data_IF_090554480881
#
_entry.id   IF_090554480881
#
_cell.length_a   1.000
_cell.length_b   1.000
_cell.length_c   1.000
_cell.angle_alpha   90.00
_cell.angle_beta   90.00
_cell.angle_gamma   90.00
#
_symmetry.space_group_name_H-M   'P 1'
#
loop_
_entity.id
_entity.type
_entity.pdbx_description
1 polymer ?
#
# COMPACT_ATOMS: atom_id res chain seq x y z
N UNK A 1 -1.17 -2.32 -22.47
CA UNK A 1 0.06 -2.85 -21.38
C UNK A 1 1.49 -1.77 -20.67
N UNK A 2 2.03 -2.08 -20.08
CA UNK A 2 2.67 -1.07 -19.46
C UNK A 2 4.09 -1.92 -18.81
N UNK A 3 3.65 -2.90 -17.67
CA UNK A 3 4.38 -3.66 -16.90
C UNK A 3 4.45 -4.98 -16.78
N UNK A 4 4.64 -5.46 -16.19
CA UNK A 4 4.76 -6.96 -16.17
C UNK A 4 4.63 -6.86 -14.06
N UNK A 5 4.37 -7.38 -13.29
CA UNK A 5 3.99 -8.09 -12.01
C UNK A 5 5.36 -7.77 -10.96
N UNK A 6 5.76 -8.85 -11.64
CA UNK A 6 7.05 -9.91 -11.14
C UNK A 6 8.48 -9.27 -11.89
N UNK A 7 8.67 -9.56 -13.33
CA UNK A 7 9.64 -9.79 -13.87
C UNK A 7 9.80 -8.45 -14.14
N UNK A 8 9.75 -7.44 -14.17
CA UNK A 8 9.98 -6.01 -14.99
C UNK A 8 9.73 -5.28 -13.54
N UNK A 9 11.06 -4.55 -13.24
CA UNK A 9 11.19 -3.96 -11.76
C UNK A 9 10.81 -4.43 -10.30
N UNK A 10 11.39 -5.54 -10.60
CA UNK A 10 11.82 -6.06 -8.89
C UNK A 10 10.11 -6.00 -7.91
N UNK A 11 9.38 -6.74 -8.30
CA UNK A 11 7.74 -7.19 -7.75
C UNK A 11 7.10 -5.75 -8.05
N UNK A 12 7.03 -4.78 -9.06
CA UNK A 12 6.20 -3.69 -8.90
C UNK A 12 7.00 -2.75 -9.17
N UNK A 13 8.29 -2.52 -8.60
CA UNK A 13 8.59 -1.73 -8.20
C UNK A 13 9.20 -0.06 -9.12
N UNK A 14 8.83 -0.94 -10.47
CA UNK A 14 9.78 -0.15 -11.59
C UNK A 14 7.92 0.75 -12.09
N UNK A 15 6.95 0.26 -11.27
CA UNK A 15 5.41 1.10 -11.79
C UNK A 15 5.33 2.27 -11.17
N UNK A 16 5.70 3.14 -9.83
CA UNK A 16 6.21 3.57 -9.38
C UNK A 16 7.14 4.85 -10.51
N UNK A 17 7.69 4.80 -10.81
CA UNK A 17 8.61 5.69 -12.16
C UNK A 17 7.41 5.67 -13.23
N UNK A 18 6.68 4.70 -13.84
CA UNK A 18 5.31 5.32 -15.12
C UNK A 18 4.51 5.45 -14.45
N UNK A 19 4.27 5.48 -13.11
CA UNK A 19 2.65 6.14 -12.59
C UNK A 19 3.02 7.74 -12.28
N UNK A 20 4.23 8.05 -11.83
CA UNK A 20 4.68 9.40 -11.95
C UNK A 20 4.43 10.27 -13.30
N UNK A 21 5.33 9.80 -14.57
CA UNK A 21 5.30 10.15 -15.33
C UNK A 21 3.40 10.23 -16.55
N UNK A 22 2.59 9.52 -15.44
CA UNK A 22 1.45 8.81 -16.31
C UNK A 22 1.05 10.04 -15.44
N UNK A 23 0.86 10.21 -14.13
CA UNK A 23 0.34 11.46 -13.63
C UNK A 23 0.81 12.70 -13.89
N UNK A 24 1.92 13.28 -14.38
CA UNK A 24 2.71 14.36 -14.81
C UNK A 24 1.78 14.54 -16.16
N UNK A 25 1.43 13.55 -16.82
CA UNK A 25 1.47 14.20 -18.16
C UNK A 25 -0.48 13.95 -18.54
N UNK A 26 -0.95 15.18 -18.63
CA UNK A 26 -2.54 15.73 -18.83
C UNK A 26 -3.22 14.99 -20.11
N UNK A 27 -2.44 14.29 -20.77
CA UNK A 27 -3.62 13.40 -21.67
C UNK A 27 -2.93 12.21 -21.95
N UNK A 28 -2.81 11.84 -20.46
CA UNK A 28 -2.06 10.27 -20.09
C UNK A 28 -3.74 9.80 -19.45
N UNK A 29 -4.25 8.41 -19.95
CA UNK A 29 -5.72 7.69 -19.87
C UNK A 29 -5.20 6.82 -18.63
N UNK A 30 -4.12 6.79 -18.18
CA UNK A 30 -3.36 5.45 -17.31
C UNK A 30 -2.99 4.17 -18.16
N UNK A 31 -2.84 3.03 -17.83
CA UNK A 31 -2.39 1.79 -18.32
C UNK A 31 -2.58 0.43 -17.63
N UNK A 32 -2.24 -0.45 -18.07
CA UNK A 32 -3.06 -1.81 -17.70
C UNK A 32 -1.26 -3.07 -17.36
N UNK A 33 -1.80 -3.45 -16.07
CA UNK A 33 -0.49 -4.52 -15.86
C UNK A 33 -1.07 -5.78 -16.48
N UNK A 34 0.18 -6.87 -16.42
CA UNK A 34 0.23 -7.76 -17.08
C UNK A 34 0.28 -7.87 -16.19
N UNK A 35 0.02 -9.36 -15.17
CA UNK A 35 -0.82 -9.78 -15.31
C UNK A 35 -2.02 -9.62 -13.98
N UNK A 36 -2.81 -9.65 -13.91
CA UNK A 36 -3.66 -10.01 -12.37
C UNK A 36 -3.26 -10.99 -11.38
N UNK A 37 -3.27 -12.48 -12.47
CA UNK A 37 -2.63 -13.71 -11.63
C UNK A 37 -1.94 -14.13 -12.35
N UNK A 38 -0.51 -14.93 -11.88
CA UNK A 38 0.03 -15.93 -12.53
C UNK A 38 -0.51 -16.61 -12.61
N UNK A 39 0.29 -17.01 -14.23
CA UNK A 39 -0.28 -18.62 -15.12
C UNK A 39 -0.31 -19.84 -14.20
N UNK A 40 -1.38 -20.34 -14.37
CA UNK A 40 -1.50 -21.89 -14.38
C UNK A 40 -2.52 -22.59 -14.63
N UNK A 41 -2.28 -23.99 -15.09
CA UNK A 41 -2.83 -24.68 -16.01
C UNK A 41 -3.01 -26.06 -14.77
N UNK A 42 -4.94 -26.66 -14.96
CA UNK A 42 -5.62 -27.31 -14.25
C UNK A 42 -5.29 -28.46 -15.22
N UNK A 43 -4.52 -29.36 -14.21
CA UNK A 43 -3.75 -30.66 -15.16
C UNK A 43 -5.01 -31.73 -14.29
N UNK A 44 -5.93 -32.13 -15.33
CA UNK A 44 -7.00 -33.07 -15.42
C UNK A 44 -6.00 -34.52 -15.23
N UNK A 45 -4.89 -34.77 -15.80
CA UNK A 45 -4.01 -35.97 -15.67
C UNK A 45 -3.62 -36.03 -14.55
N UNK A 46 -3.48 -35.30 -13.63
CA UNK A 46 -2.58 -35.35 -12.25
C UNK A 46 -3.81 -34.62 -10.86
N UNK A 47 -5.33 -35.13 -10.95
CA UNK A 47 -5.94 -34.95 -10.13
C UNK A 47 -6.65 -33.52 -9.96
N UNK A 48 -6.25 -32.75 -10.75
CA UNK A 48 -6.83 -31.31 -10.92
C UNK A 48 -6.00 -30.59 -10.38
N UNK A 49 -4.59 -30.90 -9.85
CA UNK A 49 -3.61 -29.75 -9.70
C UNK A 49 -3.58 -28.83 -10.09
N UNK A 50 -2.71 -27.56 -9.73
CA UNK A 50 -2.49 -26.71 -10.78
C UNK A 50 -1.35 -26.37 -10.75
N UNK A 51 -1.10 -26.90 -12.23
CA UNK A 51 0.44 -27.00 -12.80
C UNK A 51 1.21 -25.13 -12.95
N UNK A 52 1.64 -24.99 -12.05
CA UNK A 52 2.55 -23.75 -12.54
C UNK A 52 3.94 -23.82 -12.93
N UNK A 53 4.07 -22.94 -14.09
CA UNK A 53 5.11 -22.58 -14.89
C UNK A 53 6.52 -22.90 -14.53
N UNK A 54 6.39 -22.29 -12.80
CA UNK A 54 7.66 -22.11 -11.86
C UNK A 54 8.22 -20.71 -12.22
N UNK A 55 8.72 -20.18 -12.57
CA UNK A 55 9.62 -19.07 -12.41
C UNK A 55 9.41 -18.51 -14.35
N UNK A 56 8.83 -19.26 -15.44
CA UNK A 56 8.37 -18.85 -16.35
C UNK A 56 7.17 -17.88 -16.81
N UNK A 57 6.38 -18.12 -16.01
CA UNK A 57 5.09 -17.00 -15.86
C UNK A 57 4.74 -16.50 -14.29
N UNK A 58 5.62 -16.16 -13.53
CA UNK A 58 5.41 -15.48 -12.27
C UNK A 58 5.31 -13.64 -12.78
N UNK A 59 4.39 -13.66 -13.53
CA UNK A 59 4.16 -12.14 -14.03
C UNK A 59 2.86 -11.18 -13.48
N UNK A 60 2.21 -11.80 -12.91
CA UNK A 60 1.13 -11.75 -11.91
C UNK A 60 1.13 -10.45 -11.05
N UNK A 61 0.29 -10.15 -10.22
CA UNK A 61 -0.20 -9.10 -9.33
C UNK A 61 -0.12 -9.88 -7.48
N UNK A 62 -0.83 -11.39 -8.07
CA UNK A 62 -0.95 -11.75 -6.96
C UNK A 62 -0.55 -13.66 -7.60
N UNK A 63 -0.54 -14.36 -6.83
CA UNK A 63 0.09 -16.28 -7.53
C UNK A 63 -1.32 -16.85 -8.08
N UNK A 64 -0.40 -17.69 -8.69
CA UNK A 64 -1.85 -18.92 -9.25
C UNK A 64 -3.13 -19.33 -8.56
N UNK A 65 -2.61 -19.52 -7.32
CA UNK A 65 -3.71 -19.92 -6.26
C UNK A 65 -4.34 -18.27 -5.45
N UNK A 66 -4.22 -17.51 -6.04
CA UNK A 66 -4.69 -16.12 -5.17
C UNK A 66 -3.58 -15.48 -4.24
N UNK A 67 -3.09 -16.08 -3.73
CA UNK A 67 -1.99 -15.22 -2.70
C UNK A 67 -1.37 -14.32 -2.81
N UNK A 68 -1.42 -13.33 -2.10
CA UNK A 68 -0.93 -11.44 -2.89
C UNK A 68 0.64 -11.94 -2.14
N UNK A 69 1.06 -11.42 -3.15
CA UNK A 69 2.88 -11.26 -3.65
C UNK A 69 3.31 -9.82 -3.33
N UNK A 70 4.92 -9.95 -3.74
CA UNK A 70 4.77 -8.38 -3.37
C UNK A 70 4.78 -7.33 -4.44
N UNK A 71 4.16 -8.03 -5.66
CA UNK A 71 3.66 -6.89 -6.20
C UNK A 71 2.54 -6.31 -6.27
N UNK A 72 1.68 -7.10 -5.59
CA UNK A 72 0.22 -7.00 -5.09
C UNK A 72 0.32 -5.70 -3.95
N UNK A 73 1.13 -5.86 -2.90
CA UNK A 73 1.62 -4.50 -1.88
C UNK A 73 1.95 -3.20 -2.76
N UNK A 74 2.96 -3.31 -3.62
CA UNK A 74 3.55 -2.29 -4.05
C UNK A 74 2.58 -1.52 -5.17
N UNK A 75 1.23 -2.20 -5.88
CA UNK A 75 0.47 -1.58 -6.98
C UNK A 75 -0.84 -1.40 -5.50
N UNK A 76 -0.76 -1.53 -4.63
CA UNK A 76 -1.71 -1.25 -3.38
C UNK A 76 -1.26 -0.15 -3.38
N UNK A 77 -0.21 0.39 -2.69
CA UNK A 77 0.69 1.43 -2.56
C UNK A 77 0.61 2.46 -3.63
N UNK A 78 1.30 2.19 -4.70
CA UNK A 78 0.87 3.14 -5.70
C UNK A 78 -0.01 3.99 -6.22
N UNK A 79 -0.86 3.05 -6.58
CA UNK A 79 -2.58 3.39 -6.91
C UNK A 79 -3.14 3.66 -5.73
N UNK A 80 -2.48 3.77 -4.84
CA UNK A 80 -3.32 4.28 -3.34
C UNK A 80 -4.03 5.81 -3.94
N UNK A 81 -5.44 5.95 -3.45
CA UNK A 81 -5.82 7.11 -3.94
C UNK A 81 -5.76 8.53 -2.69
N UNK A 82 -5.39 7.97 -1.65
CA UNK A 82 -4.45 8.51 -0.56
C UNK A 82 -2.89 8.59 -0.18
N UNK A 83 -2.41 9.67 -0.73
CA UNK A 83 -1.13 9.51 -0.61
C UNK A 83 -0.63 10.19 0.46
N UNK A 84 0.66 9.31 1.55
CA UNK A 84 0.53 9.77 3.19
C UNK A 84 1.86 10.56 2.88
N UNK A 85 2.23 11.47 2.60
CA UNK A 85 3.57 11.77 1.94
C UNK A 85 4.59 12.19 3.83
N UNK A 86 4.88 11.09 4.44
CA UNK A 86 6.02 10.60 5.47
C UNK A 86 6.80 9.69 5.70
N UNK A 87 7.84 10.07 4.28
CA UNK A 87 9.07 9.46 3.92
C UNK A 87 9.92 8.87 5.12
N UNK A 88 10.09 9.85 6.16
CA UNK A 88 11.06 9.64 7.10
C UNK A 88 10.63 10.27 8.65
N UNK A 89 10.26 9.86 9.57
CA UNK A 89 10.15 9.52 10.77
C UNK A 89 11.07 10.36 12.07
N UNK A 90 11.27 11.68 11.67
CA UNK A 90 12.14 12.47 12.88
C UNK A 90 11.94 12.72 14.11
N UNK A 91 12.94 12.94 15.12
CA UNK A 91 12.62 13.51 16.68
C UNK A 91 11.87 14.45 16.34
N UNK A 92 11.66 15.85 15.27
CA UNK A 92 11.08 16.82 15.59
C UNK A 92 9.57 16.73 15.24
N UNK A 93 9.20 15.09 14.70
CA UNK A 93 8.11 15.40 14.04
C UNK A 93 6.59 15.40 15.34
N UNK A 94 5.92 16.64 14.98
CA UNK A 94 4.71 17.24 15.44
C UNK A 94 3.46 16.39 15.00
N UNK A 95 3.15 15.20 14.88
CA UNK A 95 1.92 14.66 14.03
C UNK A 95 1.37 15.69 12.90
N UNK A 96 1.43 16.07 12.60
CA UNK A 96 1.55 16.90 11.41
C UNK A 96 2.06 15.73 10.51
N UNK A 97 1.29 15.85 9.47
CA UNK A 97 1.11 14.87 8.12
C UNK A 97 0.69 15.34 6.97
N UNK A 98 1.48 15.48 5.61
CA UNK A 98 0.87 15.86 4.48
C UNK A 98 -0.08 14.52 3.70
N UNK A 99 -1.28 14.90 3.41
CA UNK A 99 -1.57 13.63 2.30
C UNK A 99 -2.17 14.45 0.74
N UNK A 100 -2.22 13.90 -0.26
CA UNK A 100 -2.64 14.32 -1.23
C UNK A 100 -3.81 13.32 -1.54
N UNK A 101 -4.93 14.41 -2.10
CA UNK A 101 -6.06 13.30 -2.84
C UNK A 101 -5.79 13.34 -4.30
N UNK A 102 -5.22 11.64 -4.25
CA UNK A 102 -5.32 11.39 -5.78
C UNK A 102 -6.57 10.51 -6.37
N UNK A 103 -7.97 11.01 -5.91
CA UNK A 103 -9.16 10.68 -6.57
C UNK A 103 -8.98 11.54 -7.60
N UNK A 104 -9.86 11.34 -8.73
CA UNK A 104 -10.37 12.09 -9.72
C UNK A 104 -11.58 13.08 -9.58
N UNK A 105 -12.54 11.99 -8.93
CA UNK A 105 -13.83 12.96 -8.71
C UNK A 105 -14.55 12.88 -7.10
N UNK A 106 -13.70 12.15 -6.03
CA UNK A 106 -14.03 12.05 -4.71
C UNK A 106 -13.21 13.04 -3.84
N UNK A 107 -14.01 13.76 -3.07
CA UNK A 107 -13.25 14.41 -1.90
C UNK A 107 -13.00 13.25 -1.06
N UNK A 108 -11.98 13.54 -0.11
CA UNK A 108 -11.18 12.77 1.02
C UNK A 108 -11.85 12.63 2.49
N UNK A 109 -12.75 13.44 2.75
CA UNK A 109 -13.43 13.84 3.90
C UNK A 109 -14.07 13.37 4.79
N UNK A 110 -14.28 11.48 3.76
CA UNK A 110 -15.30 10.36 4.47
C UNK A 110 -14.38 9.30 4.25
N UNK A 111 -13.36 9.91 4.23
CA UNK A 111 -12.18 8.79 4.40
C UNK A 111 -11.37 8.82 5.68
N UNK A 112 -10.94 7.99 6.35
CA UNK A 112 -9.89 7.98 7.52
C UNK A 112 -8.32 7.46 7.74
N UNK A 113 -7.54 8.21 8.34
CA UNK A 113 -6.61 7.29 8.72
C UNK A 113 -6.56 6.64 10.07
N UNK A 114 -6.09 5.32 10.33
CA UNK A 114 -5.91 4.64 11.65
C UNK A 114 -4.41 5.06 11.41
N UNK A 115 -3.96 4.71 12.52
CA UNK A 115 -2.34 5.25 13.27
C UNK A 115 -2.07 4.15 14.45
N UNK A 116 -0.94 3.45 14.39
CA UNK A 116 -0.52 3.20 15.93
C UNK A 116 1.15 2.62 15.80
N UNK A 117 1.26 2.80 16.93
CA UNK A 117 2.48 2.92 17.23
C UNK A 117 2.92 1.22 18.00
N UNK A 118 3.88 0.64 17.39
CA UNK A 118 4.51 -0.53 17.61
C UNK A 118 5.07 -0.97 18.06
N UNK A 119 5.72 -2.01 18.73
CA UNK A 119 7.07 -2.74 19.45
C UNK A 119 7.11 -3.63 18.51
N UNK A 120 8.41 -4.11 18.71
CA UNK A 120 8.83 -5.46 17.37
C UNK A 120 9.71 -6.23 18.57
N UNK A 121 9.66 -7.57 18.19
CA UNK A 121 9.86 -8.81 19.33
C UNK A 121 11.59 -8.89 18.36
N UNK A 122 12.38 -8.58 19.52
CA UNK A 122 13.79 -8.81 19.55
C UNK A 122 14.38 -10.22 19.18
N UNK A 123 15.29 -10.58 19.07
CA UNK A 123 15.57 -11.82 18.36
C UNK A 123 16.10 -13.08 19.84
N UNK A 124 16.13 -12.52 20.85
CA UNK A 124 16.32 -13.13 21.79
C UNK A 124 15.31 -13.25 23.00
N UNK A 125 14.05 -12.64 22.24
CA UNK A 125 12.69 -12.66 23.21
C UNK A 125 11.70 -13.77 22.61
N UNK A 126 11.06 -14.35 23.60
CA UNK A 126 9.78 -15.21 23.37
C UNK A 126 8.28 -14.28 22.93
N UNK A 127 7.09 -14.97 22.39
CA UNK A 127 6.46 -14.33 22.43
C UNK A 127 5.82 -13.77 20.92
N UNK A 128 4.77 -12.50 20.95
CA UNK A 128 4.22 -12.23 19.52
C UNK A 128 5.50 -11.30 18.94
N UNK A 129 5.45 -11.48 17.51
CA UNK A 129 6.32 -11.07 17.13
C UNK A 129 6.36 -9.43 16.90
N UNK A 130 5.13 -9.04 17.28
CA UNK A 130 4.84 -7.30 16.85
C UNK A 130 3.73 -7.06 18.35
N UNK A 131 3.67 -6.67 18.67
CA UNK A 131 2.43 -5.64 19.43
C UNK A 131 2.14 -4.45 19.11
N UNK A 132 1.01 -3.53 19.26
CA UNK A 132 0.68 -2.24 19.41
C UNK A 132 0.53 -1.67 20.71
N UNK A 133 1.13 -0.75 21.13
CA UNK A 133 0.60 -0.16 22.49
C UNK A 133 -0.11 1.25 22.56
N UNK A 134 -0.64 1.77 21.20
CA UNK A 134 -1.47 2.68 20.82
C UNK A 134 -1.32 2.56 19.84
N UNK A 135 -2.79 3.36 19.61
CA UNK A 135 -3.64 3.48 18.31
C UNK A 135 -4.43 4.38 18.61
N UNK A 136 -4.92 5.15 17.55
CA UNK A 136 -5.89 6.11 17.35
C UNK A 136 -6.85 6.10 16.13
N UNK A 137 -7.27 6.79 15.46
CA UNK A 137 -8.24 7.45 14.38
C UNK A 137 -8.56 8.46 14.30
N UNK A 138 -8.03 8.95 13.13
CA UNK A 138 -8.53 11.12 12.18
C UNK A 138 -8.97 10.43 11.18
N UNK A 139 -10.07 11.54 10.87
CA UNK A 139 -10.79 11.65 9.64
C UNK A 139 -10.08 12.62 9.13
N UNK A 140 -10.20 12.13 7.72
CA UNK A 140 -9.61 13.23 6.73
C UNK A 140 -9.77 14.47 6.41
N UNK A 141 -9.05 15.45 6.20
CA UNK A 141 -9.89 16.77 6.29
C UNK A 141 -10.84 17.28 4.63
N UNK A 142 -11.17 17.74 4.78
CA UNK A 142 -12.00 18.29 3.16
C UNK A 142 -11.30 18.51 2.15
N UNK A 143 -10.21 17.81 1.56
CA UNK A 143 -9.42 18.31 0.31
C UNK A 143 -10.03 17.34 -0.86
N UNK A 144 -10.16 18.48 -1.98
CA UNK A 144 -10.72 18.00 -3.30
C UNK A 144 -9.83 17.13 -4.02
N UNK A 145 -9.99 16.51 -4.87
CA UNK A 145 -9.27 15.91 -6.01
C UNK A 145 -7.97 16.70 -6.67
N UNK A 146 -7.43 15.95 -6.62
CA UNK A 146 -5.49 16.60 -6.79
C UNK A 146 -5.05 17.35 -6.12
N UNK A 147 -5.63 17.88 -4.93
CA UNK A 147 -5.08 18.67 -3.69
C UNK A 147 -4.45 17.66 -2.72
N UNK A 148 -3.91 18.94 -1.82
CA UNK A 148 -3.16 19.06 -1.06
C UNK A 148 -3.53 19.20 0.21
N UNK A 149 -3.48 18.52 1.66
CA UNK A 149 -3.71 19.53 2.72
C UNK A 149 -2.52 18.50 4.13
N UNK A 150 -3.29 18.84 5.33
CA UNK A 150 -2.58 18.60 6.09
C UNK A 150 -3.31 17.52 7.56
N UNK A 151 -3.33 16.57 7.81
CA UNK A 151 -4.07 15.28 8.65
C UNK A 151 -2.88 15.63 9.96
N UNK A 152 -3.67 15.47 11.58
CA UNK A 152 -2.82 16.12 12.38
C UNK A 152 -3.45 14.94 13.52
N UNK A 153 -1.95 13.51 13.64
CA UNK A 153 -2.79 13.05 14.86
C UNK A 153 -1.99 13.09 16.07
N UNK A 154 -2.81 13.25 17.31
CA UNK A 154 -2.28 12.85 18.41
C UNK A 154 -1.09 11.83 19.12
N UNK A 155 -0.18 11.98 18.96
CA UNK A 155 1.01 10.93 19.58
C UNK A 155 0.77 10.91 21.01
N UNK A 156 1.47 10.22 21.78
CA UNK A 156 1.69 10.03 23.44
C UNK A 156 2.98 10.56 23.53
N UNK A 157 3.00 11.24 24.82
CA UNK A 157 4.15 11.89 24.77
C UNK A 157 5.50 10.93 24.68
N UNK A 158 5.58 9.93 25.02
CA UNK A 158 6.93 8.92 24.92
C UNK A 158 6.51 8.27 23.64
N UNK A 159 5.82 8.84 22.58
CA UNK A 159 6.17 7.84 21.42
C UNK A 159 7.23 7.77 20.27
N UNK A 160 8.17 7.87 20.59
CA UNK A 160 9.70 7.89 20.35
C UNK A 160 10.73 6.53 20.82
N UNK A 161 9.59 6.13 21.93
CA UNK A 161 10.07 4.87 22.92
C UNK A 161 9.61 3.87 21.83
N UNK A 162 8.81 3.60 21.03
CA UNK A 162 8.16 2.83 20.23
C UNK A 162 8.92 2.43 18.65
N UNK A 163 9.00 1.26 18.07
CA UNK A 163 10.23 0.84 17.17
C UNK A 163 9.48 1.33 15.68
N UNK A 164 7.90 2.28 15.61
CA UNK A 164 7.16 1.55 14.23
C UNK A 164 6.09 2.81 14.46
N UNK A 165 5.81 3.94 13.90
CA UNK A 165 4.62 4.28 13.92
C UNK A 165 4.40 3.98 12.51
N UNK A 166 2.82 3.26 12.31
CA UNK A 166 1.94 2.59 11.09
C UNK A 166 0.75 3.43 10.98
N UNK A 167 0.26 3.69 9.53
CA UNK A 167 -0.11 4.58 9.26
C UNK A 167 -0.92 4.21 8.15
N UNK A 168 -2.46 3.65 8.34
CA UNK A 168 -3.01 3.34 7.31
C UNK A 168 -4.48 4.17 6.95
N UNK A 169 -4.78 4.37 5.72
CA UNK A 169 -5.76 5.01 4.86
C UNK A 169 -7.00 3.85 4.63
N UNK A 170 -8.00 4.43 5.15
CA UNK A 170 -9.52 3.17 5.02
C UNK A 170 -10.64 3.87 3.70
N UNK A 171 -11.26 3.52 3.01
CA UNK A 171 -12.14 4.25 2.35
C UNK A 171 -13.72 4.28 3.23
N UNK A 172 -14.60 4.87 2.69
CA UNK A 172 -15.80 5.46 3.69
C UNK A 172 -16.26 3.87 3.70
N UNK A 173 -16.19 2.42 3.40
CA UNK A 173 -16.55 1.04 4.16
C UNK A 173 -16.02 0.48 4.53
N UNK A 174 -14.78 0.60 4.83
CA UNK A 174 -14.04 0.37 5.84
C UNK A 174 -12.93 -0.68 5.26
N UNK A 175 -12.89 -0.62 3.76
CA UNK A 175 -11.39 -0.95 2.66
C UNK A 175 -10.25 -0.62 3.16
N UNK A 176 -9.41 -1.29 3.52
CA UNK A 176 -8.14 -0.41 3.62
C UNK A 176 -7.30 -0.54 2.13
N UNK A 177 -6.76 0.98 2.30
CA UNK A 177 -6.51 1.65 0.59
C UNK A 177 -4.99 1.72 0.61
N UNK A 178 -3.82 1.58 1.65
CA UNK A 178 -2.25 1.63 1.84
C UNK A 178 -2.25 1.80 3.17
N UNK A 179 -1.01 0.80 3.85
CA UNK A 179 -0.32 0.93 4.98
C UNK A 179 0.78 1.45 5.22
#
# INVERSE_FOLDING_TARGET
EMLHGLYEGGAGAGLDDFWKLVLSNPVAAGGFLWVFADEGIIRDDKGRTIDVVGERAPDGIVGPFREKEGSFYTVKEIWSPVYIDLPYLTPAFDGRIEVTNQFQFTNIDKCRIEWSLNDFRKPTDNGSDMWTEFSGTVKLPDIGPGEKGFVSITLPEKWREHDALNLTAFYPDGREMNR
#
